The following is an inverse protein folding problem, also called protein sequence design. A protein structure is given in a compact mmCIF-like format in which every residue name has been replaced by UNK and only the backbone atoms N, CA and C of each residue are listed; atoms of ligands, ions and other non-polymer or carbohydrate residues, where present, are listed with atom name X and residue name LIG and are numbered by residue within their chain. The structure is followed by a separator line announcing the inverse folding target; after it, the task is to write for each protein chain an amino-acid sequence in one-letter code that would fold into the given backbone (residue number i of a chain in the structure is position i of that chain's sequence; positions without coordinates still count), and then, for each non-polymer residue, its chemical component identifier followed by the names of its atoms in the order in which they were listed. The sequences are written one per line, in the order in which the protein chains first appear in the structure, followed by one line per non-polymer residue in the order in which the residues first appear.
data_IF_678544553240
#
_entry.id   IF_678544553240
#
_cell.length_a   1.000
_cell.length_b   1.000
_cell.length_c   1.000
_cell.angle_alpha   90.00
_cell.angle_beta   90.00
_cell.angle_gamma   90.00
#
_symmetry.space_group_name_H-M   'P 1'
#
loop_
_entity.id
_entity.type
_entity.pdbx_description
1 polymer ?
#
# COMPACT_ATOMS: atom_id res chain seq x y z
N UNK A 1 -19.06 10.47 7.87
CA UNK A 1 -19.53 9.72 6.90
C UNK A 1 -17.92 8.61 6.94
N UNK A 2 -18.29 7.62 6.08
CA UNK A 2 -17.18 6.61 5.61
C UNK A 2 -16.37 6.77 4.55
N UNK A 3 -15.38 6.34 4.49
CA UNK A 3 -14.30 6.60 3.23
C UNK A 3 -13.31 5.77 2.83
N UNK A 4 -12.57 5.98 1.90
CA UNK A 4 -11.46 4.73 1.71
C UNK A 4 -10.88 6.03 0.84
N UNK A 5 -9.11 5.31 1.37
CA UNK A 5 -8.01 5.90 0.69
C UNK A 5 -7.04 5.07 -0.18
N UNK A 6 -7.07 5.39 -1.17
CA UNK A 6 -6.03 4.65 -2.21
C UNK A 6 -5.15 5.91 -2.73
N UNK A 7 -3.44 5.24 -2.24
CA UNK A 7 -2.12 5.79 -2.65
C UNK A 7 -0.74 4.81 -2.94
N UNK A 8 -0.31 5.59 -3.62
CA UNK A 8 1.21 5.10 -3.77
C UNK A 8 2.53 5.80 -2.64
N UNK A 9 1.98 6.72 -1.49
CA UNK A 9 3.36 7.02 -1.20
C UNK A 9 3.19 6.76 0.24
N UNK A 10 3.85 7.13 1.12
CA UNK A 10 4.21 6.56 2.47
C UNK A 10 3.85 7.48 3.12
N UNK A 11 3.52 9.00 2.80
CA UNK A 11 3.03 10.30 3.35
C UNK A 11 1.90 10.15 4.49
N UNK A 12 1.20 9.08 3.93
CA UNK A 12 -0.32 8.33 4.67
C UNK A 12 -0.05 8.37 6.36
N UNK A 13 1.49 8.17 6.47
CA UNK A 13 1.49 7.57 7.79
C UNK A 13 1.65 9.07 8.95
N UNK A 14 1.64 9.88 8.03
CA UNK A 14 1.65 11.26 9.05
C UNK A 14 0.11 11.23 9.47
N UNK A 15 -0.54 10.91 9.17
CA UNK A 15 -1.85 11.26 9.79
C UNK A 15 -2.50 9.69 10.44
N UNK A 16 -1.63 9.26 11.09
CA UNK A 16 -1.68 7.89 11.10
C UNK A 16 -3.13 7.68 12.66
N UNK A 17 -2.53 9.10 13.56
CA UNK A 17 -3.22 8.78 14.62
C UNK A 17 -4.75 9.19 14.32
N UNK A 18 -4.89 10.26 13.15
CA UNK A 18 -6.62 10.42 13.26
C UNK A 18 -7.08 9.11 12.02
N UNK A 19 -6.34 8.48 11.76
CA UNK A 19 -6.70 7.27 10.76
C UNK A 19 -7.35 6.04 11.39
N UNK A 20 -6.52 5.87 12.32
CA UNK A 20 -6.56 4.66 13.49
C UNK A 20 -7.66 4.63 14.12
N UNK A 21 -7.90 6.37 14.98
CA UNK A 21 -9.41 6.62 15.53
C UNK A 21 -10.48 6.69 14.56
N UNK A 22 -10.11 6.54 13.71
CA UNK A 22 -11.25 6.49 12.44
C UNK A 22 -11.64 5.51 12.01
N UNK A 23 -9.96 4.45 12.10
CA UNK A 23 -10.62 3.11 11.97
C UNK A 23 -11.46 1.80 13.13
N UNK A 24 -11.12 2.76 14.09
CA UNK A 24 -11.98 1.89 15.57
C UNK A 24 -12.96 1.84 15.66
N UNK A 25 -13.55 3.20 14.42
CA UNK A 25 -15.20 3.81 14.76
C UNK A 25 -15.71 3.26 13.48
N UNK A 26 -15.04 2.37 12.57
CA UNK A 26 -15.16 1.53 11.38
C UNK A 26 -15.46 2.43 10.18
N UNK A 27 -15.10 3.58 10.15
CA UNK A 27 -15.18 4.48 9.03
C UNK A 27 -13.98 4.97 7.95
N UNK A 28 -12.73 4.20 8.48
CA UNK A 28 -11.79 4.19 7.15
C UNK A 28 -10.93 3.37 6.85
N UNK A 29 -11.04 2.67 6.25
CA UNK A 29 -9.58 1.60 5.16
C UNK A 29 -8.57 2.35 4.36
N UNK A 30 -7.56 1.80 3.60
CA UNK A 30 -6.87 1.97 2.94
C UNK A 30 -6.14 1.22 2.45
N UNK A 31 -6.22 1.13 0.50
CA UNK A 31 -5.37 0.80 0.05
C UNK A 31 -4.53 1.52 -0.34
N UNK A 32 -2.83 0.66 -0.50
CA UNK A 32 -2.30 0.87 -1.37
C UNK A 32 -1.48 -0.15 -2.27
N UNK A 33 -1.48 1.06 -3.32
CA UNK A 33 -1.09 0.10 -4.71
C UNK A 33 0.82 0.10 -4.65
N UNK A 34 0.92 -1.45 -4.94
CA UNK A 34 1.94 -1.67 -4.75
C UNK A 34 2.22 -2.50 -6.39
N UNK A 35 2.75 -2.56 -7.53
CA UNK A 35 2.90 -2.64 -8.69
C UNK A 35 3.93 -3.81 -9.08
N UNK A 36 4.97 -3.57 -8.66
CA UNK A 36 6.29 -3.86 -8.74
C UNK A 36 7.11 -4.12 -6.95
N UNK A 37 7.96 -5.08 -6.79
CA UNK A 37 8.80 -5.01 -5.81
C UNK A 37 10.14 -4.40 -6.49
N UNK A 38 10.72 -4.48 -7.47
CA UNK A 38 11.79 -3.91 -7.84
C UNK A 38 11.88 -2.34 -7.97
N UNK A 39 12.38 -1.94 -7.28
CA UNK A 39 12.74 -1.00 -7.25
C UNK A 39 13.49 0.42 -8.38
N UNK A 40 14.21 -0.78 -9.52
CA UNK A 40 14.55 0.40 -10.71
C UNK A 40 13.06 0.49 -11.74
N UNK A 41 12.09 -0.49 -11.56
CA UNK A 41 11.09 -0.71 -12.01
C UNK A 41 9.96 0.94 -12.00
N UNK A 42 9.93 -0.07 -10.52
CA UNK A 42 9.06 1.28 -9.85
C UNK A 42 9.47 2.76 -10.20
N UNK A 43 10.79 2.90 -10.29
CA UNK A 43 11.76 4.27 -10.56
C UNK A 43 10.92 4.44 -11.93
N UNK A 44 11.11 3.87 -12.71
CA UNK A 44 11.00 4.19 -14.06
C UNK A 44 9.70 4.61 -14.56
N UNK A 45 8.49 3.69 -13.74
CA UNK A 45 7.21 3.99 -14.10
C UNK A 45 6.65 4.93 -13.20
N UNK A 46 7.47 5.22 -12.19
CA UNK A 46 6.29 5.88 -11.08
C UNK A 46 7.59 7.13 -10.19
N UNK A 47 8.45 7.17 -10.73
CA UNK A 47 9.65 8.18 -10.24
C UNK A 47 9.68 9.31 -9.10
N UNK A 48 8.18 9.55 -8.56
CA UNK A 48 7.93 10.83 -7.48
C UNK A 48 7.42 9.74 -6.36
N UNK A 49 6.80 8.27 -6.82
CA UNK A 49 5.76 7.84 -5.97
C UNK A 49 7.18 6.83 -4.75
N UNK A 50 6.64 6.64 -3.73
CA UNK A 50 7.35 5.77 -2.85
C UNK A 50 7.89 4.60 -3.39
N UNK A 51 8.86 4.42 -2.64
CA UNK A 51 9.95 3.30 -3.18
C UNK A 51 8.73 1.80 -2.67
N UNK A 52 9.09 0.79 -3.77
CA UNK A 52 7.96 -0.26 -2.72
C UNK A 52 8.24 -0.86 -1.55
N UNK A 53 9.52 -0.47 -1.01
CA UNK A 53 9.50 -1.16 0.32
C UNK A 53 9.16 -0.10 1.28
N UNK A 54 9.42 0.63 0.93
CA UNK A 54 8.37 2.14 1.78
C UNK A 54 6.77 1.98 1.47
N UNK A 55 6.53 1.52 0.58
CA UNK A 55 5.02 1.04 0.82
C UNK A 55 4.75 -0.28 1.63
N UNK A 56 5.27 -0.98 1.34
CA UNK A 56 5.25 -2.05 2.57
C UNK A 56 5.31 -1.76 3.79
N UNK A 57 6.35 -1.17 4.22
CA UNK A 57 6.23 -0.61 5.55
C UNK A 57 4.85 0.19 5.96
N UNK A 58 4.67 1.32 4.62
CA UNK A 58 3.49 2.22 5.44
C UNK A 58 2.66 1.15 5.13
N UNK A 59 2.33 -0.23 4.78
CA UNK A 59 1.35 -1.41 5.17
C UNK A 59 1.19 -1.57 6.48
N UNK A 60 2.58 -2.70 6.79
CA UNK A 60 2.50 -2.81 7.96
C UNK A 60 2.70 -2.04 8.84
N UNK A 61 2.98 -0.78 9.10
CA UNK A 61 2.71 0.31 9.74
C UNK A 61 0.93 0.90 10.30
N UNK A 62 0.29 0.89 9.25
CA UNK A 62 -1.06 1.04 9.52
C UNK A 62 -2.10 -0.32 10.22
N UNK A 63 -1.44 -1.46 9.31
CA UNK A 63 -1.93 -2.99 10.04
C UNK A 63 -1.90 -2.57 11.31
N UNK A 64 -0.64 -2.55 11.73
CA UNK A 64 -0.29 -2.56 13.16
C UNK A 64 -1.01 -1.93 14.22
N UNK A 65 -1.50 -0.59 13.45
CA UNK A 65 -2.38 0.71 14.56
C UNK A 65 -3.71 0.19 14.12
N UNK A 66 -4.21 -0.93 13.63
CA UNK A 66 -5.56 -1.74 13.48
C UNK A 66 -6.42 -0.39 12.24
N UNK A 67 -5.49 0.13 11.66
CA UNK A 67 -6.40 0.43 9.96
C UNK A 67 -6.53 -0.81 8.96
N UNK A 68 -7.56 -1.18 8.88
CA UNK A 68 -7.50 -2.03 7.97
C UNK A 68 -7.08 -1.34 6.89
N UNK A 69 -6.26 -2.11 6.12
CA UNK A 69 -5.31 -2.41 4.77
C UNK A 69 -5.88 -3.19 3.47
N UNK A 70 -5.91 -2.70 2.09
CA UNK A 70 -5.43 -4.11 1.42
C UNK A 70 -4.64 -3.35 0.36
N UNK A 71 -3.89 -4.10 0.00
CA UNK A 71 -2.91 -3.71 -1.01
C UNK A 71 -3.31 -4.31 -2.57
N UNK A 72 -2.77 -3.58 -3.13
CA UNK A 72 -3.35 -3.29 -4.64
C UNK A 72 -2.65 -3.60 -6.01
N UNK A 73 -2.98 -5.06 -6.14
CA UNK A 73 -1.60 -4.76 -7.37
C UNK A 73 -2.51 -4.30 -8.75
N UNK A 74 -2.30 -3.06 -9.18
CA UNK A 74 -2.78 -2.31 -9.74
C UNK A 74 -2.12 -0.98 -10.18
N UNK A 75 -2.23 -0.42 -11.73
CA UNK A 75 -2.28 -1.66 -12.93
C UNK A 75 -0.92 -2.70 -12.76
N UNK A 76 -1.82 -3.96 -13.34
CA UNK A 76 -0.92 -5.16 -13.89
C UNK A 76 -0.61 -4.46 -15.52
N UNK A 77 0.51 -4.39 -15.40
CA UNK A 77 1.23 -4.09 -16.96
C UNK A 77 1.47 -5.45 -17.53
N UNK A 78 1.00 -5.87 -18.84
CA UNK A 78 1.20 -7.25 -19.17
C UNK A 78 2.95 -6.97 -19.88
N UNK A 79 3.33 -8.33 -19.67
CA UNK A 79 5.29 -8.48 -19.87
C UNK A 79 6.59 -7.50 -18.90
N UNK A 80 5.70 -6.31 -17.90
CA UNK A 80 6.20 -5.43 -17.11
C UNK A 80 6.66 -6.03 -15.87
N UNK A 81 5.06 -5.77 -15.52
CA UNK A 81 4.90 -6.26 -13.82
C UNK A 81 4.04 -7.10 -13.54
N UNK A 82 3.18 -8.15 -14.25
CA UNK A 82 2.08 -8.54 -14.10
C UNK A 82 2.54 -9.77 -13.55
N UNK A 83 3.80 -10.60 -14.03
CA UNK A 83 4.29 -11.70 -13.44
C UNK A 83 4.70 -11.32 -12.18
N UNK A 84 4.88 -10.37 -11.15
CA UNK A 84 5.15 -9.88 -10.02
C UNK A 84 3.98 -9.97 -8.95
N UNK A 85 2.58 -10.28 -9.53
CA UNK A 85 1.62 -10.52 -8.09
C UNK A 85 1.21 -11.48 -7.54
N UNK A 86 2.09 -12.61 -7.34
CA UNK A 86 2.00 -13.52 -6.39
C UNK A 86 3.24 -12.90 -5.63
N UNK A 87 4.45 -12.57 -5.73
CA UNK A 87 5.30 -12.15 -5.14
C UNK A 87 4.95 -10.93 -4.45
N UNK A 88 4.36 -10.13 -4.85
CA UNK A 88 3.88 -8.62 -4.38
C UNK A 88 2.51 -9.25 -3.23
N UNK A 89 1.73 -10.46 -3.77
CA UNK A 89 0.86 -10.55 -3.14
C UNK A 89 1.35 -11.71 -1.04
N UNK A 90 2.60 -12.29 -1.27
CA UNK A 90 3.25 -12.86 -0.50
C UNK A 90 4.41 -11.88 0.18
N UNK A 91 4.32 -10.79 -0.34
CA UNK A 91 5.02 -9.59 0.39
C UNK A 91 3.89 -8.87 1.39
N UNK A 92 2.74 -8.72 1.13
CA UNK A 92 1.40 -7.98 2.07
C UNK A 92 0.91 -8.69 2.91
N UNK A 93 1.10 -9.80 2.97
CA UNK A 93 0.31 -10.74 3.74
C UNK A 93 1.21 -11.26 5.05
N UNK A 94 2.77 -11.01 4.42
CA UNK A 94 3.92 -10.71 5.81
C UNK A 94 3.51 -9.79 6.45
N UNK A 95 2.50 -8.67 6.14
CA UNK A 95 2.92 -7.73 6.82
C UNK A 95 1.66 -7.24 6.87
N UNK A 96 0.70 -8.31 7.31
CA UNK A 96 -0.54 -8.28 7.68
C UNK A 96 -1.66 -7.61 7.07
N UNK A 97 -1.52 -7.07 5.59
CA UNK A 97 -2.86 -6.87 5.10
C UNK A 97 -3.10 -8.04 4.26
#
# INVERSE_FOLDING_TARGET
HPFTIITKSALILRDLDVLSRMAERKLTRVAISITTLDRKLARSMEPRAATPGKRIEAVRRLTEAGVPVTVMFAPAIPGLSDHECEAVLEAEAKVGA
#
